data_IF_002786875472
#
_entry.id   IF_002786875472
#
_cell.length_a   1.000
_cell.length_b   1.000
_cell.length_c   1.000
_cell.angle_alpha   90.00
_cell.angle_beta   90.00
_cell.angle_gamma   90.00
#
_symmetry.space_group_name_H-M   'P 1'
#
loop_
_entity.id
_entity.type
_entity.pdbx_description
1 polymer ?
#
# COMPACT_ATOMS: atom_id res chain seq x y z
N UNK A 1 -29.26 -60.47 -22.93
CA UNK A 1 -30.02 -58.74 -23.40
C UNK A 1 -30.42 -58.16 -22.33
N UNK A 2 -30.66 -57.88 -21.43
CA UNK A 2 -30.95 -57.18 -20.50
C UNK A 2 -29.65 -57.12 -19.37
N UNK A 3 -29.04 -58.01 -19.11
CA UNK A 3 -27.59 -57.61 -18.34
C UNK A 3 -26.82 -57.07 -19.09
N UNK A 4 -26.37 -56.97 -20.15
CA UNK A 4 -25.13 -56.34 -20.29
C UNK A 4 -25.88 -54.72 -20.44
N UNK A 5 -26.81 -54.56 -21.09
CA UNK A 5 -27.19 -52.91 -20.87
C UNK A 5 -26.99 -52.34 -19.81
N UNK A 6 -27.16 -53.06 -18.35
CA UNK A 6 -27.66 -52.51 -17.04
C UNK A 6 -25.60 -52.33 -16.60
N UNK A 7 -24.81 -53.18 -17.12
CA UNK A 7 -23.44 -52.68 -16.82
C UNK A 7 -22.80 -51.89 -17.27
N UNK A 8 -22.87 -51.54 -18.67
CA UNK A 8 -22.59 -50.24 -19.58
C UNK A 8 -23.30 -48.96 -18.58
N UNK A 9 -23.99 -49.10 -18.42
CA UNK A 9 -24.72 -47.92 -17.40
C UNK A 9 -24.58 -47.62 -16.27
N UNK A 10 -24.38 -48.58 -15.72
CA UNK A 10 -23.62 -48.44 -14.40
C UNK A 10 -21.89 -48.43 -14.36
N UNK A 11 -21.53 -48.57 -15.58
CA UNK A 11 -20.05 -48.55 -15.83
C UNK A 11 -19.99 -45.97 -15.94
N UNK A 12 -20.58 -46.11 -16.61
CA UNK A 12 -20.70 -44.55 -17.21
C UNK A 12 -21.07 -43.96 -16.00
N UNK A 13 -21.83 -44.18 -15.07
CA UNK A 13 -22.29 -43.15 -13.99
C UNK A 13 -21.33 -43.69 -12.91
N UNK A 14 -20.34 -44.16 -12.85
CA UNK A 14 -19.43 -44.65 -12.16
C UNK A 14 -18.58 -43.36 -12.50
N UNK A 15 -18.71 -43.51 -14.15
CA UNK A 15 -16.74 -42.66 -14.48
C UNK A 15 -17.20 -40.94 -14.40
N UNK A 16 -18.92 -40.90 -14.71
CA UNK A 16 -19.27 -39.08 -14.09
C UNK A 16 -18.99 -39.05 -13.22
N UNK A 17 -19.41 -39.61 -12.44
CA UNK A 17 -19.16 -39.58 -10.51
C UNK A 17 -17.44 -39.18 -10.10
N UNK A 18 -16.89 -40.37 -10.78
CA UNK A 18 -15.61 -39.98 -10.45
C UNK A 18 -14.86 -38.82 -10.99
N UNK A 19 -15.17 -38.36 -12.30
CA UNK A 19 -14.82 -36.96 -13.19
C UNK A 19 -15.13 -35.93 -12.34
N UNK A 20 -16.62 -35.98 -11.74
CA UNK A 20 -17.09 -34.80 -11.57
C UNK A 20 -16.32 -34.72 -10.08
N UNK A 21 -16.21 -36.03 -9.29
CA UNK A 21 -15.56 -35.69 -8.30
C UNK A 21 -13.77 -35.03 -8.17
N UNK A 22 -12.99 -35.72 -9.22
CA UNK A 22 -12.09 -34.98 -9.42
C UNK A 22 -11.96 -33.40 -10.10
N UNK A 23 -12.79 -32.54 -10.89
CA UNK A 23 -13.02 -31.74 -10.55
C UNK A 23 -13.32 -30.78 -9.87
N UNK A 24 -14.51 -30.91 -8.72
CA UNK A 24 -14.52 -30.57 -7.51
C UNK A 24 -13.27 -30.26 -6.07
N UNK A 25 -12.04 -31.36 -6.67
CA UNK A 25 -11.11 -31.53 -5.80
C UNK A 25 -10.41 -30.61 -6.34
N UNK A 26 -10.13 -30.58 -7.77
CA UNK A 26 -9.11 -29.87 -8.35
C UNK A 26 -10.13 -28.25 -8.44
N UNK A 27 -11.04 -28.02 -8.34
CA UNK A 27 -11.60 -26.46 -7.84
C UNK A 27 -10.87 -26.17 -6.55
N UNK A 28 -11.73 -27.00 -5.48
CA UNK A 28 -10.96 -26.52 -4.27
C UNK A 28 -9.50 -26.09 -4.18
N UNK A 29 -8.76 -27.14 -4.58
CA UNK A 29 -6.99 -27.21 -4.76
C UNK A 29 -7.03 -25.48 -5.36
N UNK A 30 -7.28 -25.46 -6.17
CA UNK A 30 -6.98 -24.02 -6.81
C UNK A 30 -7.61 -23.06 -6.35
N UNK A 31 -8.79 -23.03 -5.58
CA UNK A 31 -9.02 -21.95 -4.38
C UNK A 31 -8.14 -21.88 -3.34
N UNK A 32 -7.66 -23.22 -2.54
CA UNK A 32 -6.51 -22.84 -1.66
C UNK A 32 -5.20 -22.18 -2.17
N UNK A 33 -4.71 -22.82 -2.97
CA UNK A 33 -3.48 -21.97 -3.53
C UNK A 33 -3.49 -20.59 -3.92
N UNK A 34 -4.77 -19.91 -4.54
CA UNK A 34 -4.89 -18.46 -4.80
C UNK A 34 -4.71 -17.76 -3.24
N UNK A 35 -5.65 -18.67 -2.29
CA UNK A 35 -5.38 -17.95 -0.90
C UNK A 35 -4.30 -18.29 -0.36
N UNK A 36 -3.12 -19.25 -0.24
CA UNK A 36 -1.77 -19.37 0.27
C UNK A 36 -0.98 -18.55 -0.73
N UNK A 37 -1.09 -18.13 -1.98
CA UNK A 37 -0.22 -16.82 -2.60
C UNK A 37 -0.70 -15.53 -2.44
N UNK A 38 -1.87 -15.11 -1.92
CA UNK A 38 -2.47 -13.77 -1.26
C UNK A 38 -1.31 -13.90 -0.02
N UNK A 39 -1.87 -15.08 1.08
CA UNK A 39 -1.01 -14.30 2.23
C UNK A 39 1.19 -14.51 2.67
N UNK A 40 1.49 -15.27 1.45
CA UNK A 40 2.92 -15.30 1.22
C UNK A 40 3.11 -13.58 0.76
N UNK A 41 1.99 -13.12 -0.52
CA UNK A 41 2.80 -11.60 -0.76
C UNK A 41 2.32 -10.79 0.27
N UNK A 42 1.39 -10.94 1.02
CA UNK A 42 1.61 -9.73 2.07
C UNK A 42 2.84 -9.93 3.25
N UNK A 43 2.77 -11.24 3.57
CA UNK A 43 4.05 -11.84 4.59
C UNK A 43 5.17 -11.34 3.89
N UNK A 44 5.60 -10.95 2.71
CA UNK A 44 6.79 -11.01 2.13
C UNK A 44 7.15 -9.48 2.56
N UNK A 45 6.20 -8.92 1.42
CA UNK A 45 6.16 -7.28 1.99
C UNK A 45 6.10 -6.97 3.37
N UNK A 46 5.75 -7.51 4.61
CA UNK A 46 6.03 -6.81 5.83
C UNK A 46 7.20 -7.42 6.20
N UNK A 47 8.23 -8.86 5.81
CA UNK A 47 8.77 -9.18 6.20
C UNK A 47 10.52 -7.92 5.62
N UNK A 48 10.22 -7.90 4.23
CA UNK A 48 11.16 -7.30 3.63
C UNK A 48 11.05 -5.38 4.16
N UNK A 49 9.92 -4.90 4.31
CA UNK A 49 9.54 -3.61 5.18
C UNK A 49 10.60 -3.81 6.52
N UNK A 50 10.35 -4.93 7.72
CA UNK A 50 10.61 -5.01 8.64
C UNK A 50 12.62 -5.44 9.04
N UNK A 51 12.88 -6.00 7.79
CA UNK A 51 14.53 -6.22 7.02
C UNK A 51 14.87 -4.31 7.35
N UNK A 52 14.41 -3.43 6.20
CA UNK A 52 14.75 -2.31 6.16
C UNK A 52 14.95 -1.32 7.63
N UNK A 53 13.56 -1.44 8.13
CA UNK A 53 13.57 -0.70 9.54
C UNK A 53 14.60 -1.29 10.43
N UNK A 54 15.32 -2.98 11.02
CA UNK A 54 15.84 -3.48 11.55
C UNK A 54 17.20 -2.74 11.36
N UNK A 55 17.23 -2.81 10.02
CA UNK A 55 18.69 -1.78 9.43
C UNK A 55 19.08 -0.33 9.87
N UNK A 56 17.99 0.32 10.29
CA UNK A 56 17.94 1.73 10.61
C UNK A 56 18.61 2.37 10.02
N UNK A 57 18.91 2.45 8.81
CA UNK A 57 19.78 2.78 7.73
C UNK A 57 18.23 4.03 6.86
N UNK A 58 18.27 5.37 7.23
CA UNK A 58 17.40 6.22 6.60
C UNK A 58 17.85 7.66 6.30
N UNK A 59 17.35 8.16 4.91
CA UNK A 59 17.44 9.03 4.77
C UNK A 59 15.82 10.24 4.47
N UNK A 60 16.10 11.56 4.38
CA UNK A 60 14.58 12.01 3.79
C UNK A 60 14.48 11.99 2.06
N UNK A 61 14.28 11.31 1.34
CA UNK A 61 13.65 11.82 0.31
C UNK A 61 12.56 13.19 -0.30
N UNK A 62 12.87 13.32 -1.13
CA UNK A 62 11.95 14.03 -2.21
C UNK A 62 11.18 13.80 -3.27
N UNK A 63 9.90 14.04 -3.18
CA UNK A 63 8.91 13.69 -4.18
C UNK A 63 9.51 14.21 -5.36
N UNK A 64 10.08 13.85 -6.59
CA UNK A 64 10.02 14.41 -7.83
C UNK A 64 9.66 14.22 -9.10
N UNK A 65 9.10 13.09 -8.85
CA UNK A 65 8.29 13.04 -10.22
C UNK A 65 6.89 11.79 -9.72
N UNK A 66 5.48 11.92 -10.52
CA UNK A 66 4.71 10.83 -9.95
C UNK A 66 4.34 10.44 -11.14
N UNK A 67 3.78 9.13 -11.68
CA UNK A 67 3.07 8.77 -12.81
C UNK A 67 2.17 7.54 -12.73
N UNK A 68 1.56 7.18 -13.75
CA UNK A 68 0.65 6.28 -13.85
C UNK A 68 0.90 5.20 -15.00
N UNK A 69 2.47 4.86 -15.71
CA UNK A 69 2.19 3.86 -16.84
C UNK A 69 2.81 2.46 -16.14
N UNK A 70 1.65 1.62 -16.46
CA UNK A 70 1.32 0.44 -16.12
C UNK A 70 1.51 0.30 -14.44
N UNK A 71 0.73 0.98 -13.61
CA UNK A 71 0.84 0.86 -12.29
C UNK A 71 1.20 2.83 -12.20
N UNK A 72 0.84 2.89 -11.03
CA UNK A 72 1.05 4.10 -10.43
C UNK A 72 2.22 4.63 -9.46
N UNK A 73 3.61 5.12 -9.83
CA UNK A 73 4.81 5.06 -9.46
C UNK A 73 5.21 6.43 -8.55
N UNK A 74 6.08 6.98 -7.88
CA UNK A 74 6.64 7.86 -7.50
C UNK A 74 8.10 8.11 -7.59
N UNK A 75 8.70 9.11 -8.53
CA UNK A 75 9.61 9.23 -8.23
C UNK A 75 11.16 9.70 -7.04
N UNK A 76 11.92 9.24 -6.15
CA UNK A 76 12.23 10.20 -4.95
C UNK A 76 13.64 10.54 -5.20
N UNK A 77 14.38 11.51 -4.81
CA UNK A 77 15.60 11.89 -5.09
C UNK A 77 15.97 11.74 -3.36
N UNK A 78 17.55 11.49 -3.10
CA UNK A 78 17.63 11.43 -1.83
C UNK A 78 19.36 11.07 -2.05
N UNK A 79 19.66 11.88 -0.47
CA UNK A 79 21.26 11.86 -0.19
C UNK A 79 21.51 11.23 0.63
N UNK A 80 22.41 10.04 0.39
CA UNK A 80 23.16 8.92 1.46
C UNK A 80 25.00 9.49 1.16
N UNK A 81 25.63 10.11 2.18
CA UNK A 81 27.24 10.15 2.21
C UNK A 81 27.87 11.00 0.82
N UNK A 82 26.41 12.57 0.91
CA UNK A 82 26.88 13.50 0.00
C UNK A 82 26.32 13.08 -1.31
N UNK A 83 26.12 11.42 -1.48
CA UNK A 83 26.16 11.12 -3.10
C UNK A 83 24.39 11.39 -3.11
N UNK A 84 23.94 11.79 -4.53
CA UNK A 84 22.48 11.59 -4.84
C UNK A 84 22.13 10.82 -5.63
N UNK A 85 21.07 10.30 -5.09
CA UNK A 85 20.34 8.99 -5.76
C UNK A 85 19.18 9.14 -5.79
N UNK A 86 18.92 8.24 -6.54
CA UNK A 86 16.93 8.12 -7.87
C UNK A 86 16.50 6.95 -7.63
N UNK A 87 15.07 7.01 -6.77
CA UNK A 87 14.56 5.72 -6.48
C UNK A 87 13.48 5.62 -6.77
N UNK A 88 12.77 5.05 -7.89
CA UNK A 88 11.20 4.54 -8.54
C UNK A 88 10.80 3.76 -7.24
N UNK A 89 9.73 4.04 -6.92
CA UNK A 89 8.56 3.16 -5.93
C UNK A 89 7.11 3.33 -6.55
N UNK A 90 6.67 2.17 -6.63
CA UNK A 90 5.84 1.74 -6.14
C UNK A 90 4.63 2.41 -5.69
N UNK A 91 3.50 3.15 -6.15
CA UNK A 91 2.47 3.86 -5.06
C UNK A 91 1.35 4.34 -5.73
N UNK A 92 0.06 4.08 -4.98
CA UNK A 92 -0.93 5.11 -6.19
C UNK A 92 -0.98 6.28 -6.27
N UNK A 93 -0.94 6.88 -7.56
CA UNK A 93 -0.74 8.00 -7.86
C UNK A 93 -1.69 9.05 -6.56
N UNK A 94 -2.54 8.62 -6.45
CA UNK A 94 -3.64 9.23 -5.75
C UNK A 94 -3.22 10.01 -4.36
N UNK A 95 -1.97 9.24 -3.69
CA UNK A 95 -1.94 9.53 -2.28
C UNK A 95 -0.26 10.12 -2.17
N UNK A 96 -0.10 10.70 -3.24
CA UNK A 96 1.84 11.02 -3.40
C UNK A 96 1.48 12.19 -4.16
N UNK A 97 2.10 13.27 -4.08
CA UNK A 97 2.47 14.83 -4.61
C UNK A 97 3.84 14.64 -4.76
N UNK A 98 4.24 15.67 -5.97
CA UNK A 98 5.69 16.21 -5.89
C UNK A 98 6.08 17.35 -5.15
N UNK A 99 6.82 17.60 -4.23
CA UNK A 99 7.79 18.15 -3.62
C UNK A 99 6.76 17.45 -2.07
N UNK A 100 6.64 16.27 -2.26
CA UNK A 100 6.42 15.79 -0.98
C UNK A 100 7.93 15.28 -0.20
N UNK A 101 7.88 15.16 1.12
CA UNK A 101 9.25 14.36 1.74
C UNK A 101 8.81 13.53 2.88
N UNK A 102 9.47 12.15 2.47
CA UNK A 102 9.22 10.66 3.20
C UNK A 102 10.19 10.26 3.83
N UNK A 103 10.24 9.38 4.97
CA UNK A 103 11.68 8.65 4.96
C UNK A 103 11.47 7.39 4.39
N UNK A 104 12.83 7.66 3.83
CA UNK A 104 13.37 6.73 2.63
C UNK A 104 14.66 5.41 3.84
N UNK A 105 14.47 4.48 4.08
CA UNK A 105 14.90 3.76 4.57
C UNK A 105 15.79 2.57 3.00
N UNK A 106 16.96 2.76 3.23
CA UNK A 106 18.07 2.21 2.45
C UNK A 106 19.08 1.40 2.88
N UNK A 107 19.66 0.20 1.86
CA UNK A 107 20.70 -0.86 2.90
C UNK A 107 21.68 -0.22 2.56
N UNK A 108 23.08 -0.30 3.15
CA UNK A 108 23.85 0.21 2.95
C UNK A 108 25.22 0.04 2.18
N UNK A 109 24.54 -1.46 1.91
CA UNK A 109 25.51 -2.06 0.76
C UNK A 109 25.50 -1.37 -0.39
N UNK A 110 23.96 -1.24 -0.94
CA UNK A 110 23.10 -0.42 -1.83
C UNK A 110 22.36 0.29 -1.98
N UNK A 111 22.53 1.10 -1.63
CA UNK A 111 21.82 2.29 -1.43
C UNK A 111 20.42 2.32 -2.30
N UNK A 112 20.99 1.97 -3.68
CA UNK A 112 19.51 2.16 -4.64
C UNK A 112 18.15 0.88 -4.03
N UNK A 113 18.68 -0.11 -3.17
CA UNK A 113 17.72 -0.93 -2.77
C UNK A 113 17.10 0.13 -1.42
N UNK A 114 15.93 0.28 -1.52
CA UNK A 114 14.98 1.53 -1.05
C UNK A 114 13.60 0.91 -0.44
N UNK A 115 13.49 1.11 0.77
CA UNK A 115 11.83 0.97 1.23
C UNK A 115 11.26 2.47 1.35
N UNK A 116 10.50 2.81 0.81
CA UNK A 116 9.71 4.61 1.56
C UNK A 116 8.63 3.78 2.38
N UNK A 117 9.06 4.74 3.47
CA UNK A 117 7.65 4.82 4.63
C UNK A 117 6.78 6.02 4.35
N UNK A 118 5.58 5.62 3.12
CA UNK A 118 4.32 6.39 3.32
C UNK A 118 3.27 6.68 4.29
N UNK A 119 3.61 6.32 5.80
CA UNK A 119 3.47 6.21 6.80
C UNK A 119 3.44 7.89 7.63
N UNK A 120 4.74 7.84 7.29
CA UNK A 120 6.04 8.99 7.95
C UNK A 120 5.94 9.96 6.74
N UNK A 121 5.23 11.06 6.56
CA UNK A 121 5.42 12.47 6.07
C UNK A 121 6.43 13.41 7.04
N UNK A 122 7.04 13.93 5.99
CA UNK A 122 8.14 14.84 6.62
C UNK A 122 7.75 16.42 6.02
N UNK A 123 7.86 17.21 7.23
CA UNK A 123 8.07 18.49 6.83
C UNK A 123 9.08 19.10 6.78
N UNK A 124 10.16 19.77 6.30
CA UNK A 124 11.14 20.26 6.22
C UNK A 124 11.78 21.32 7.27
N UNK A 125 12.55 21.57 7.74
CA UNK A 125 12.36 22.84 8.94
C UNK A 125 12.53 24.12 8.69
N UNK A 126 12.42 24.17 7.44
CA UNK A 126 12.03 25.67 6.45
C UNK A 126 10.80 25.67 6.11
N UNK A 127 10.17 24.38 6.20
CA UNK A 127 8.63 24.54 5.72
C UNK A 127 8.05 25.18 6.47
N UNK A 128 7.29 26.71 6.11
CA UNK A 128 5.72 27.29 7.15
C UNK A 128 4.98 26.33 6.93
N UNK A 129 4.26 25.90 8.11
CA UNK A 129 3.35 24.65 8.40
C UNK A 129 2.32 25.57 8.76
N UNK A 130 1.09 25.07 9.60
CA UNK A 130 -0.66 25.38 10.48
C UNK A 130 -0.64 24.38 10.67
N UNK A 131 -1.39 23.99 11.31
CA UNK A 131 -2.48 23.13 12.06
C UNK A 131 -3.82 23.49 11.95
N UNK A 132 -4.70 22.80 11.58
CA UNK A 132 -6.28 23.04 11.12
C UNK A 132 -6.92 21.28 12.03
N UNK A 133 -7.98 21.47 12.03
CA UNK A 133 -8.80 20.42 12.31
C UNK A 133 -9.21 19.74 10.52
N UNK A 134 -9.13 18.21 10.57
CA UNK A 134 -9.66 17.74 9.50
C UNK A 134 -10.74 16.57 9.52
N UNK A 135 -11.45 16.16 9.26
CA UNK A 135 -12.65 15.10 9.57
C UNK A 135 -12.50 13.90 8.31
N UNK A 136 -12.31 12.65 9.03
CA UNK A 136 -12.23 11.52 8.55
C UNK A 136 -13.57 11.15 8.15
N UNK A 137 -13.29 10.47 6.60
CA UNK A 137 -14.33 10.04 5.94
C UNK A 137 -13.59 8.85 5.20
N UNK A 138 -13.12 8.33 5.20
CA UNK A 138 -12.74 6.98 4.95
C UNK A 138 -11.66 6.09 5.67
N UNK A 139 -11.88 5.11 6.48
CA UNK A 139 -10.86 4.52 6.81
C UNK A 139 -10.33 2.97 6.45
N UNK A 140 -9.64 2.58 6.05
CA UNK A 140 -8.91 0.97 5.83
C UNK A 140 -7.86 0.58 6.74
N UNK A 141 -7.33 -0.93 6.15
CA UNK A 141 -6.37 -1.08 7.13
C UNK A 141 -5.12 -0.86 6.74
N UNK A 142 -4.82 0.45 5.58
CA UNK A 142 -3.40 0.51 5.25
C UNK A 142 -3.46 2.33 5.02
N UNK A 143 -4.45 2.67 5.14
CA UNK A 143 -4.98 4.24 4.69
C UNK A 143 -5.74 5.09 5.29
N UNK A 144 -5.75 6.27 5.75
CA UNK A 144 -6.89 7.13 6.12
C UNK A 144 -7.00 7.88 5.04
N UNK A 145 -8.81 8.25 4.83
CA UNK A 145 -8.58 9.84 3.83
C UNK A 145 -9.43 10.65 4.55
N UNK A 146 -8.86 12.00 4.56
CA UNK A 146 -9.48 13.00 5.45
C UNK A 146 -10.02 14.14 4.84
N UNK A 147 -10.52 14.80 5.24
CA UNK A 147 -11.27 16.17 4.17
C UNK A 147 -11.26 17.59 5.69
N UNK A 148 -10.70 18.62 4.92
CA UNK A 148 -10.62 19.80 5.60
C UNK A 148 -10.63 21.15 4.65
N UNK A 149 -11.10 22.15 5.50
CA UNK A 149 -11.37 23.23 5.16
C UNK A 149 -10.57 24.44 5.26
N UNK A 150 -9.72 25.15 3.88
CA UNK A 150 -8.50 26.88 4.29
C UNK A 150 -9.73 27.38 3.29
N UNK A 151 -9.63 28.70 3.83
CA UNK A 151 -9.89 29.98 3.19
C UNK A 151 -10.95 29.57 2.18
N UNK A 152 -12.23 28.77 3.12
CA UNK A 152 -13.07 28.71 1.73
C UNK A 152 -13.25 27.56 1.47
N UNK A 153 -11.85 26.94 0.69
CA UNK A 153 -11.54 25.80 0.01
C UNK A 153 -11.44 24.72 0.45
N UNK A 154 -12.31 23.48 -0.08
CA UNK A 154 -11.94 21.76 0.64
C UNK A 154 -10.84 21.24 0.08
N UNK A 155 -9.74 20.39 0.91
CA UNK A 155 -8.95 19.85 0.48
C UNK A 155 -9.30 17.95 0.95
N UNK A 156 -8.64 17.54 0.65
CA UNK A 156 -9.07 15.77 0.49
C UNK A 156 -7.29 15.29 0.44
N UNK A 157 -7.10 14.22 1.42
CA UNK A 157 -5.87 13.98 1.35
C UNK A 157 -6.24 11.88 1.92
N UNK A 158 -5.32 11.19 1.12
CA UNK A 158 -4.91 9.81 1.86
C UNK A 158 -3.87 10.20 2.44
N UNK A 159 -3.45 9.41 3.42
CA UNK A 159 -2.42 8.79 4.40
C UNK A 159 -2.38 7.44 4.57
N UNK A 160 -1.07 6.84 4.55
CA UNK A 160 -0.92 5.37 4.64
C UNK A 160 -0.63 5.03 6.40
N UNK A 161 -1.03 3.70 6.75
CA UNK A 161 -1.21 4.46 8.00
C UNK A 161 -0.42 2.81 8.70
N UNK A 162 0.34 2.46 9.50
CA UNK A 162 1.45 1.53 10.27
C UNK A 162 0.05 0.42 11.15
N UNK A 163 -1.17 0.37 11.46
CA UNK A 163 -1.97 0.06 12.12
C UNK A 163 -4.08 0.59 11.85
N UNK A 164 -4.32 -0.87 11.66
CA UNK A 164 -5.77 -0.26 11.59
C UNK A 164 -6.47 -0.01 13.53
N UNK A 165 -7.19 0.94 13.74
CA UNK A 165 -7.91 1.12 14.69
C UNK A 165 -7.78 2.23 15.31
N UNK A 166 -6.61 3.00 14.50
CA UNK A 166 -5.99 4.14 15.26
C UNK A 166 -6.92 5.19 14.59
N UNK A 167 -7.05 5.03 13.35
CA UNK A 167 -8.48 6.22 13.40
C UNK A 167 -10.02 5.74 12.93
N UNK A 168 -10.80 6.64 13.24
CA UNK A 168 -11.98 6.39 13.57
C UNK A 168 -12.81 7.12 12.20
N UNK A 169 -14.06 6.75 11.45
CA UNK A 169 -14.93 7.17 10.55
C UNK A 169 -15.65 8.43 11.07
N UNK A 170 -15.79 9.07 10.98
CA UNK A 170 -16.51 10.45 11.07
C UNK A 170 -15.92 11.40 12.30
N UNK A 171 -14.98 11.03 12.77
CA UNK A 171 -14.14 12.07 13.97
C UNK A 171 -13.31 12.67 13.46
N UNK A 172 -12.38 13.74 13.86
CA UNK A 172 -11.81 14.85 13.62
C UNK A 172 -10.48 14.93 14.40
N UNK A 173 -9.45 14.95 13.49
CA UNK A 173 -7.92 14.89 14.45
C UNK A 173 -7.33 16.44 14.04
N UNK A 174 -6.24 16.63 14.49
CA UNK A 174 -5.65 17.66 14.42
C UNK A 174 -4.75 17.28 12.50
N UNK A 175 -4.54 18.38 11.86
CA UNK A 175 -3.26 18.11 10.47
C UNK A 175 -2.32 19.02 11.01
N UNK A 176 -1.38 18.96 10.40
CA UNK A 176 -0.39 19.47 9.50
C UNK A 176 -0.41 19.90 8.11
N UNK A 177 -0.49 21.24 7.73
CA UNK A 177 -0.09 21.16 6.35
C UNK A 177 0.59 22.80 6.00
N UNK A 178 1.37 22.67 5.28
CA UNK A 178 2.05 23.54 4.16
C UNK A 178 1.37 24.73 3.76
N UNK A 179 2.25 25.93 4.58
CA UNK A 179 1.10 27.00 3.87
C UNK A 179 0.94 27.40 2.57
N UNK A 180 2.57 26.93 1.63
CA UNK A 180 2.44 27.24 0.27
C UNK A 180 1.55 26.50 -0.41
N UNK A 181 0.92 25.06 0.13
CA UNK A 181 0.47 24.36 -0.88
C UNK A 181 -0.16 23.54 0.67
N UNK A 182 -1.30 23.96 0.59
CA UNK A 182 -2.72 23.34 1.53
C UNK A 182 -2.84 22.05 1.53
N UNK A 183 -2.82 20.96 0.15
CA UNK A 183 -3.25 20.01 -0.26
C UNK A 183 -2.44 19.10 0.53
N UNK A 184 -0.48 19.58 0.63
CA UNK A 184 0.53 18.72 1.55
C UNK A 184 -0.10 18.98 2.84
N UNK A 185 -0.72 17.88 3.20
CA UNK A 185 -1.41 17.61 4.39
C UNK A 185 -0.47 16.35 5.14
N UNK A 186 -0.47 15.94 6.67
CA UNK A 186 -0.88 14.69 7.31
C UNK A 186 -1.31 14.89 8.29
N UNK A 187 -2.19 13.66 9.42
CA UNK A 187 -2.50 14.24 10.73
C UNK A 187 -1.26 14.13 11.91
N UNK A 188 -1.03 15.03 12.69
CA UNK A 188 -0.52 14.94 13.71
C UNK A 188 -1.11 14.83 15.26
N UNK A 189 -0.18 13.81 16.00
CA UNK A 189 -1.06 13.42 17.35
C UNK A 189 -1.19 15.00 18.47
#
# INVERSE_FOLDING_TARGET
>A
MKESYNKENFSRGQSILIFSIALAIGGILIVIIFFLFGKFAVFYGTSVRNSFKAENNFTIGNVVDVGSYKGSYAIFEYVVENVKYEGRYNTPASDVEIGEHYIIYYRKKDPNDIYVDFSEKVFLPNDSTLINLAKVIYVDDAKVRYQYKINGMRYFRFQRIESKGRYKLDSTYRIEYLIANPKNSKIVE
#
